data_IF_348242985192
#
_entry.id   IF_348242985192
#
_cell.length_a   1.000
_cell.length_b   1.000
_cell.length_c   1.000
_cell.angle_alpha   90.00
_cell.angle_beta   90.00
_cell.angle_gamma   90.00
#
_symmetry.space_group_name_H-M   'P 1'
#
loop_
_entity.id
_entity.type
_entity.pdbx_description
1 polymer ?
#
# COMPACT_ATOMS: atom_id res chain seq x y z
N UNK A 1 -3.38 10.18 -28.13
CA UNK A 1 -3.21 9.47 -26.64
C UNK A 1 -3.79 10.92 -25.76
N UNK A 2 -4.72 9.96 -24.67
CA UNK A 2 -5.21 11.09 -23.90
C UNK A 2 -3.97 11.91 -22.85
N UNK A 3 -3.93 12.84 -22.68
CA UNK A 3 -3.42 13.54 -21.92
C UNK A 3 -3.03 13.13 -20.60
N UNK A 4 -2.06 12.73 -19.79
CA UNK A 4 -2.04 12.67 -18.94
C UNK A 4 -2.17 13.38 -17.07
N UNK A 5 -2.71 12.90 -16.51
CA UNK A 5 -2.83 13.49 -15.44
C UNK A 5 -1.44 13.87 -14.25
N UNK A 6 -1.93 15.26 -14.24
CA UNK A 6 -0.36 16.14 -13.46
C UNK A 6 -0.42 15.59 -11.97
N UNK A 7 0.34 14.94 -11.37
CA UNK A 7 0.78 14.14 -10.22
C UNK A 7 1.44 15.03 -9.38
N UNK A 8 1.19 15.65 -8.03
CA UNK A 8 2.11 15.78 -7.10
C UNK A 8 2.58 14.70 -6.27
N UNK A 9 3.56 15.04 -5.60
CA UNK A 9 4.04 14.01 -4.61
C UNK A 9 4.34 14.85 -3.58
N UNK A 10 3.59 14.72 -2.40
CA UNK A 10 4.05 15.46 -0.65
C UNK A 10 4.68 14.33 -0.23
N UNK A 11 6.12 15.31 0.22
CA UNK A 11 7.03 14.22 1.18
C UNK A 11 8.27 14.18 0.54
N UNK A 12 8.76 14.78 -0.63
CA UNK A 12 9.51 14.32 -1.61
C UNK A 12 11.22 13.69 -1.75
N UNK A 13 11.87 13.77 -0.36
CA UNK A 13 12.81 13.08 0.03
C UNK A 13 12.71 11.99 0.58
N UNK A 14 11.96 11.29 1.11
CA UNK A 14 11.80 10.61 1.59
C UNK A 14 11.90 8.68 0.62
N UNK A 15 12.23 7.65 1.72
CA UNK A 15 12.22 6.53 0.47
C UNK A 15 11.23 5.80 -0.12
N UNK A 16 10.16 6.09 0.41
CA UNK A 16 8.55 5.80 0.01
C UNK A 16 8.38 7.10 -1.72
N UNK A 17 8.53 8.23 -1.16
CA UNK A 17 8.67 9.40 -2.23
C UNK A 17 9.37 8.61 -3.88
N UNK A 18 10.68 8.40 -3.12
CA UNK A 18 11.77 7.63 -4.57
C UNK A 18 11.31 6.46 -5.29
N UNK A 19 10.33 5.68 -4.29
CA UNK A 19 9.48 4.43 -5.33
C UNK A 19 8.71 4.96 -5.59
N UNK A 20 8.06 6.27 -5.31
CA UNK A 20 6.78 6.53 -6.38
C UNK A 20 7.44 7.26 -7.57
N UNK A 21 8.33 8.03 -7.79
CA UNK A 21 9.16 8.22 -8.76
C UNK A 21 9.57 7.15 -9.63
N UNK A 22 10.06 6.05 -9.37
CA UNK A 22 10.72 5.02 -9.86
C UNK A 22 9.61 4.44 -10.28
N UNK A 23 8.28 4.39 -9.65
CA UNK A 23 7.14 3.22 -10.69
C UNK A 23 6.66 4.56 -10.98
N UNK A 24 6.38 5.44 -11.27
CA UNK A 24 5.59 6.52 -12.34
C UNK A 24 6.49 7.06 -13.46
N UNK A 25 8.09 6.90 -13.48
CA UNK A 25 8.58 7.12 -14.83
C UNK A 25 7.99 6.15 -16.16
N UNK A 26 7.48 6.98 -16.81
CA UNK A 26 7.20 6.91 -17.98
C UNK A 26 5.73 5.91 -18.00
N UNK A 27 5.23 6.59 -16.87
CA UNK A 27 3.50 5.80 -16.66
C UNK A 27 2.70 6.29 -17.55
N UNK A 28 2.20 5.39 -18.40
CA UNK A 28 0.84 6.05 -19.14
C UNK A 28 -0.23 7.10 -18.99
N UNK A 29 -0.96 6.93 -17.29
CA UNK A 29 -1.94 7.67 -17.44
C UNK A 29 -1.43 8.88 -16.48
N UNK A 30 -0.22 9.19 -15.73
CA UNK A 30 0.08 9.46 -14.83
C UNK A 30 1.64 10.38 -14.59
N UNK A 31 1.91 11.47 -14.76
CA UNK A 31 3.11 12.47 -14.98
C UNK A 31 3.13 13.03 -13.63
N UNK A 32 4.13 13.14 -12.53
CA UNK A 32 5.13 13.90 -11.82
C UNK A 32 5.23 14.84 -12.20
N UNK A 33 4.68 16.23 -11.93
CA UNK A 33 5.00 17.47 -12.39
C UNK A 33 5.21 17.99 -11.00
N UNK A 34 5.06 17.84 -9.65
CA UNK A 34 5.39 18.26 -8.48
C UNK A 34 5.65 18.00 -7.55
N UNK A 35 6.58 18.00 -7.08
CA UNK A 35 7.69 17.66 -5.57
C UNK A 35 7.33 18.64 -4.33
N UNK A 36 6.81 18.28 -3.59
CA UNK A 36 6.60 19.54 -2.32
C UNK A 36 6.94 18.58 -0.72
N UNK A 37 7.82 19.14 -0.25
CA UNK A 37 8.23 18.74 1.17
C UNK A 37 8.70 20.17 2.40
N UNK A 38 8.95 19.70 3.20
CA UNK A 38 9.29 20.45 4.30
C UNK A 38 9.87 21.45 4.27
N UNK A 39 9.57 23.02 4.49
CA UNK A 39 10.56 24.29 4.55
C UNK A 39 11.83 23.98 4.10
N UNK A 40 12.93 23.06 4.90
CA UNK A 40 14.44 23.10 5.06
C UNK A 40 14.42 22.58 3.28
N UNK A 41 13.64 21.34 2.19
CA UNK A 41 13.97 21.67 0.72
C UNK A 41 12.99 22.26 0.06
N UNK A 42 12.73 23.43 0.52
CA UNK A 42 11.67 24.02 -0.50
C UNK A 42 12.94 24.70 -1.91
N UNK A 43 12.86 25.08 -2.30
CA UNK A 43 13.45 26.33 -3.13
C UNK A 43 14.65 25.36 -4.02
N UNK A 44 14.97 23.74 -3.68
CA UNK A 44 15.99 23.25 -4.00
C UNK A 44 15.49 22.35 -5.45
N UNK A 45 16.51 22.27 -6.42
CA UNK A 45 15.95 21.13 -7.08
C UNK A 45 15.76 19.87 -6.71
N UNK A 46 15.02 18.67 -7.18
CA UNK A 46 14.98 17.59 -6.42
C UNK A 46 16.45 16.78 -6.53
N UNK A 47 17.05 17.27 -7.39
CA UNK A 47 18.69 16.11 -7.25
C UNK A 47 19.57 16.74 -5.89
N UNK A 48 19.29 18.10 -6.06
CA UNK A 48 19.89 18.74 -4.91
C UNK A 48 18.86 18.21 -3.38
N UNK A 49 18.06 18.03 -3.71
CA UNK A 49 16.89 18.41 -2.06
C UNK A 49 17.26 16.48 -1.57
N UNK A 50 17.42 15.46 -3.13
CA UNK A 50 18.11 14.63 -2.23
C UNK A 50 19.23 14.13 -1.88
N UNK A 51 20.07 15.05 -2.38
CA UNK A 51 21.72 15.43 -1.88
C UNK A 51 22.29 13.84 -1.84
N UNK A 52 22.49 13.28 -2.87
CA UNK A 52 22.85 11.83 -2.68
C UNK A 52 22.58 10.71 -1.99
N UNK A 53 21.26 11.11 -1.12
CA UNK A 53 20.52 10.12 -0.46
C UNK A 53 19.27 8.79 -1.35
N UNK A 54 19.77 8.90 -2.75
CA UNK A 54 18.87 8.10 -3.91
C UNK A 54 19.33 6.65 -3.40
N UNK A 55 18.03 6.03 -3.04
CA UNK A 55 17.93 4.19 -2.60
C UNK A 55 17.63 3.67 -3.40
N UNK A 56 17.07 3.67 -4.76
CA UNK A 56 16.54 3.06 -5.50
C UNK A 56 17.60 2.51 -6.33
N UNK A 57 17.27 1.06 -6.98
CA UNK A 57 18.19 0.48 -7.56
C UNK A 57 18.16 1.12 -9.25
N UNK A 58 17.24 1.73 -9.60
CA UNK A 58 17.18 2.38 -10.52
C UNK A 58 17.50 4.00 -10.63
N UNK A 59 18.32 4.40 -11.78
CA UNK A 59 18.62 5.96 -11.48
C UNK A 59 17.81 6.35 -11.55
N UNK A 60 18.19 7.84 -10.49
CA UNK A 60 17.01 8.93 -10.25
C UNK A 60 16.45 9.87 -12.12
N UNK A 61 15.21 9.23 -12.14
CA UNK A 61 14.64 9.82 -13.51
C UNK A 61 14.67 11.28 -13.95
N UNK A 62 15.18 11.38 -15.61
CA UNK A 62 16.02 12.64 -15.59
C UNK A 62 14.75 13.28 -15.21
N UNK A 63 13.63 13.41 -15.77
CA UNK A 63 12.22 14.31 -15.76
C UNK A 63 11.84 15.12 -14.24
N UNK A 64 12.74 14.49 -13.45
CA UNK A 64 12.35 14.75 -12.26
C UNK A 64 13.72 15.71 -11.17
N UNK A 65 14.54 15.57 -11.92
CA UNK A 65 15.59 16.03 -11.44
C UNK A 65 16.00 17.40 -11.11
N UNK A 66 15.42 18.04 -11.94
CA UNK A 66 15.36 20.01 -12.06
C UNK A 66 13.83 20.17 -11.20
N UNK A 67 12.89 19.83 -11.00
CA UNK A 67 12.38 20.31 -10.03
C UNK A 67 12.11 20.81 -9.48
N UNK A 68 12.22 21.77 -9.21
CA UNK A 68 12.01 22.54 -7.57
C UNK A 68 11.37 22.35 -6.65
N UNK A 69 11.69 22.29 -5.89
CA UNK A 69 10.93 21.29 -4.71
C UNK A 69 10.44 22.66 -4.09
N UNK A 70 8.90 22.35 -4.00
CA UNK A 70 7.59 23.63 -3.15
C UNK A 70 7.85 23.11 -1.84
N UNK A 71 7.57 23.82 -1.27
CA UNK A 71 6.83 23.98 0.47
C UNK A 71 5.55 23.47 0.39
N UNK A 72 5.60 22.41 1.40
CA UNK A 72 4.12 21.31 1.29
C UNK A 72 2.95 22.08 1.90
N UNK A 73 3.71 23.15 2.94
CA UNK A 73 2.23 23.94 3.53
C UNK A 73 2.01 24.95 3.00
N UNK A 74 2.36 25.78 1.32
CA UNK A 74 2.01 26.55 0.68
C UNK A 74 0.66 25.32 -0.30
N UNK A 75 0.10 25.25 0.59
CA UNK A 75 -1.50 23.86 -0.08
C UNK A 75 -1.91 24.42 -1.20
N UNK A 76 -2.65 25.75 -1.62
CA UNK A 76 -3.17 26.65 -2.47
C UNK A 76 -2.09 26.55 -3.86
N UNK A 77 -0.64 26.73 -3.26
CA UNK A 77 0.27 26.71 -4.56
C UNK A 77 0.78 25.74 -5.05
N UNK A 78 0.75 24.87 -4.32
CA UNK A 78 0.77 23.53 -4.62
C UNK A 78 -0.11 22.64 -5.15
N UNK A 79 -1.25 22.60 -5.10
CA UNK A 79 -2.51 22.06 -5.85
C UNK A 79 -2.75 22.77 -6.62
N UNK A 80 -2.64 23.74 -7.46
CA UNK A 80 -2.82 24.58 -8.40
C UNK A 80 -2.29 23.91 -9.52
N UNK A 81 -0.83 23.11 -9.47
CA UNK A 81 -0.32 22.56 -10.44
C UNK A 81 -0.60 21.56 -10.71
N UNK A 82 -1.40 20.69 -9.90
CA UNK A 82 -1.57 19.07 -10.18
C UNK A 82 -3.32 19.13 -10.26
N UNK A 83 -3.74 17.75 -11.03
CA UNK A 83 -4.62 16.96 -10.66
C UNK A 83 -5.11 16.47 -9.55
N UNK A 84 -4.32 15.77 -8.84
CA UNK A 84 -4.01 14.62 -7.00
C UNK A 84 -2.98 14.69 -6.94
N UNK A 85 -2.81 14.53 -5.94
CA UNK A 85 -1.39 14.05 -4.96
C UNK A 85 -1.44 12.46 -4.46
N UNK A 86 -0.08 12.29 -4.36
CA UNK A 86 0.19 11.66 -3.36
C UNK A 86 0.90 12.03 -2.08
N UNK A 87 0.47 11.16 -1.24
CA UNK A 87 0.86 11.94 0.20
C UNK A 87 1.63 10.78 1.06
N UNK A 88 3.19 11.01 0.96
CA UNK A 88 4.17 10.31 2.13
C UNK A 88 4.87 11.24 3.12
N UNK A 89 3.95 11.98 3.44
CA UNK A 89 4.70 13.17 4.22
C UNK A 89 5.00 12.73 6.06
N UNK A 90 6.28 13.08 6.37
CA UNK A 90 6.79 12.95 7.72
C UNK A 90 6.69 13.82 8.83
N UNK A 91 5.35 13.98 9.19
CA UNK A 91 4.91 14.37 10.67
C UNK A 91 3.84 13.61 11.32
N UNK A 92 3.41 14.67 12.27
CA UNK A 92 2.83 14.32 13.57
C UNK A 92 1.12 13.22 12.86
N UNK A 93 0.84 12.82 12.91
CA UNK A 93 -0.49 11.94 12.64
C UNK A 93 -1.77 13.24 12.52
N UNK A 94 -1.52 14.16 13.74
CA UNK A 94 -2.81 15.37 13.57
C UNK A 94 -2.14 15.73 12.77
N UNK A 95 -1.26 16.34 12.16
CA UNK A 95 -0.42 17.40 11.44
C UNK A 95 -0.68 16.52 9.82
N UNK A 96 -0.65 15.26 9.69
CA UNK A 96 -0.41 14.58 8.54
C UNK A 96 -2.58 14.79 8.32
N UNK A 97 -2.86 14.45 9.36
CA UNK A 97 -4.87 14.70 9.17
C UNK A 97 -4.88 15.87 8.44
N UNK A 98 -4.74 17.23 9.69
CA UNK A 98 -4.43 18.32 8.99
C UNK A 98 -4.44 18.90 7.80
N UNK A 99 -3.06 18.30 6.88
CA UNK A 99 -2.66 18.82 5.95
C UNK A 99 -3.10 18.26 4.85
N UNK A 100 -3.64 16.77 4.91
CA UNK A 100 -4.19 16.12 3.73
C UNK A 100 -5.61 16.58 3.60
N UNK A 101 -6.08 16.78 4.55
CA UNK A 101 -7.73 17.36 4.30
C UNK A 101 -7.77 18.98 3.65
N UNK A 102 -6.38 19.51 4.09
CA UNK A 102 -6.14 21.18 3.82
C UNK A 102 -5.77 20.44 2.01
N UNK A 103 -5.21 19.79 1.82
CA UNK A 103 -5.23 19.02 0.17
C UNK A 103 -6.86 18.97 -0.54
N UNK A 104 -6.70 18.48 0.00
CA UNK A 104 -8.94 18.02 -0.13
C UNK A 104 -9.34 19.05 -0.67
N UNK A 105 -9.50 20.17 0.14
CA UNK A 105 -10.40 21.01 0.13
C UNK A 105 -10.36 22.14 -0.56
N UNK A 106 -9.10 22.26 -1.15
CA UNK A 106 -8.92 22.88 -2.89
C UNK A 106 -8.78 21.57 -3.53
N UNK A 107 -10.02 20.99 -3.81
CA UNK A 107 -10.61 20.35 -4.96
C UNK A 107 -9.79 19.02 -5.43
N UNK A 108 -8.21 18.68 -4.64
CA UNK A 108 -7.51 17.95 -4.86
C UNK A 108 -7.55 16.62 -4.44
N UNK A 109 -7.88 15.35 -4.92
CA UNK A 109 -7.46 14.10 -4.66
C UNK A 109 -6.26 14.06 -3.94
N UNK A 110 -6.52 13.54 -2.57
CA UNK A 110 -5.01 12.35 -2.09
C UNK A 110 -5.22 11.39 -1.98
N UNK A 111 -4.57 10.38 -2.53
CA UNK A 111 -4.05 9.14 -2.29
C UNK A 111 -2.66 8.99 -1.18
N UNK A 112 -3.42 8.67 -0.25
CA UNK A 112 -2.20 8.93 0.98
C UNK A 112 -1.51 7.41 1.08
N UNK A 113 -0.06 7.51 1.55
CA UNK A 113 0.61 6.54 1.61
C UNK A 113 0.71 6.46 3.40
N UNK A 114 0.20 7.45 4.38
CA UNK A 114 0.56 7.54 5.53
C UNK A 114 -0.51 6.39 6.03
N UNK A 115 -0.83 6.80 7.60
CA UNK A 115 -1.34 5.67 8.34
C UNK A 115 -2.68 6.49 9.02
N UNK A 116 -2.16 8.00 9.29
CA UNK A 116 -3.28 9.02 9.66
C UNK A 116 -4.24 8.64 9.65
N UNK A 117 -5.13 8.79 8.57
CA UNK A 117 -6.32 8.62 8.03
C UNK A 117 -7.18 7.05 7.78
N UNK A 118 -6.48 6.01 8.31
CA UNK A 118 -6.70 4.80 8.25
C UNK A 118 -8.00 4.45 8.81
N UNK A 119 -8.49 5.15 9.91
CA UNK A 119 -9.21 4.80 10.80
C UNK A 119 -10.31 6.19 10.85
N UNK A 120 -9.78 6.74 9.94
CA UNK A 120 -11.22 8.10 9.23
C UNK A 120 -12.60 7.58 9.24
N UNK A 121 -13.76 7.17 9.98
CA UNK A 121 -14.97 6.36 9.16
C UNK A 121 -15.12 6.74 8.00
N UNK A 122 -15.01 7.77 7.23
CA UNK A 122 -15.54 8.10 5.53
C UNK A 122 -14.18 8.23 5.15
N UNK A 123 -12.72 7.97 5.07
CA UNK A 123 -11.96 7.57 4.82
C UNK A 123 -11.67 6.13 3.88
N UNK A 124 -12.02 6.27 2.96
CA UNK A 124 -11.58 4.52 2.30
C UNK A 124 -10.04 3.87 2.57
N UNK A 125 -9.96 2.78 2.68
CA UNK A 125 -8.60 2.45 3.10
C UNK A 125 -8.87 0.85 2.33
N UNK A 126 -8.02 1.19 1.02
CA UNK A 126 -8.08 0.08 0.42
C UNK A 126 -7.34 -0.56 -0.45
N UNK A 127 -7.16 -1.70 -0.75
CA UNK A 127 -6.57 -2.77 -1.61
C UNK A 127 -7.24 -2.90 -2.87
N UNK A 128 -7.16 -2.44 -4.30
CA UNK A 128 -8.07 -2.54 -5.61
C UNK A 128 -8.57 -3.61 -5.46
N UNK A 129 -7.78 -4.68 -5.11
CA UNK A 129 -8.12 -6.20 -5.48
C UNK A 129 -9.28 -6.85 -4.30
N UNK A 130 -9.37 -6.28 -3.47
CA UNK A 130 -10.30 -6.80 -2.07
C UNK A 130 -11.13 -6.34 -2.13
N UNK A 131 -11.21 -4.68 -2.08
CA UNK A 131 -12.35 -4.20 -1.45
C UNK A 131 -12.87 -2.57 -2.31
N UNK A 132 -12.69 -2.55 -3.74
CA UNK A 132 -12.54 -1.38 -4.27
C UNK A 132 -13.89 -0.66 -4.42
N UNK A 133 -15.07 -1.13 -3.57
CA UNK A 133 -16.28 -0.83 -3.14
C UNK A 133 -16.27 0.31 -2.13
N UNK A 134 -15.35 0.21 -1.10
CA UNK A 134 -15.06 0.92 -0.31
C UNK A 134 -15.13 2.62 -0.81
N UNK A 135 -14.60 2.70 -1.88
CA UNK A 135 -14.40 4.10 -2.50
C UNK A 135 -15.65 4.57 -2.82
N UNK A 136 -16.71 3.92 -2.93
CA UNK A 136 -17.71 4.64 -2.52
C UNK A 136 -18.20 5.28 -1.51
N UNK A 137 -18.00 5.27 -0.44
CA UNK A 137 -17.66 6.00 0.70
C UNK A 137 -17.10 7.63 0.49
N UNK A 138 -16.39 7.69 -0.70
CA UNK A 138 -16.08 9.29 -0.76
C UNK A 138 -17.49 9.90 -0.97
N UNK A 139 -18.69 9.86 -1.26
CA UNK A 139 -19.12 10.57 -1.85
C UNK A 139 -19.89 11.40 -0.53
N UNK A 140 -19.73 10.49 0.99
CA UNK A 140 -20.02 10.55 1.90
C UNK A 140 -19.02 11.99 2.89
N UNK A 141 -17.81 11.78 2.10
CA UNK A 141 -16.34 12.04 2.60
C UNK A 141 -16.43 13.52 2.01
N UNK A 142 -17.18 13.91 0.70
CA UNK A 142 -17.37 15.04 -0.16
C UNK A 142 -18.16 16.01 0.64
N UNK A 143 -19.38 15.18 1.26
CA UNK A 143 -20.17 15.88 2.16
C UNK A 143 -19.61 16.55 3.32
N UNK A 144 -18.77 15.77 3.66
CA UNK A 144 -18.36 16.27 5.39
C UNK A 144 -17.21 17.65 4.95
N UNK A 145 -16.19 17.21 4.10
CA UNK A 145 -15.22 18.16 3.80
C UNK A 145 -15.87 19.58 2.77
N UNK A 146 -17.13 19.54 2.29
CA UNK A 146 -17.68 20.49 1.40
C UNK A 146 -16.64 21.02 0.21
N UNK A 147 -16.30 19.44 -0.54
CA UNK A 147 -16.19 19.46 -1.64
C UNK A 147 -16.74 18.45 -2.86
N UNK A 148 -16.56 18.56 -3.95
CA UNK A 148 -16.90 18.35 -5.55
C UNK A 148 -15.90 17.18 -5.65
N UNK A 149 -14.87 17.18 -5.83
CA UNK A 149 -13.95 16.63 -6.77
C UNK A 149 -12.56 16.04 -6.05
N UNK A 150 -12.25 17.24 -4.24
CA UNK A 150 -11.45 16.48 -3.66
C UNK A 150 -12.32 15.20 -2.36
N UNK A 151 -11.09 14.84 -1.98
CA UNK A 151 -11.13 13.78 -0.74
C UNK A 151 -9.79 13.04 -0.89
N UNK A 152 -9.78 12.00 0.69
CA UNK A 152 -8.65 11.48 0.69
C UNK A 152 -8.98 9.72 0.68
N UNK A 153 -8.14 9.11 -0.23
CA UNK A 153 -7.93 7.59 -0.04
C UNK A 153 -6.80 7.32 0.47
N UNK A 154 -6.34 6.00 1.16
CA UNK A 154 -5.90 5.44 1.98
C UNK A 154 -5.23 4.14 1.61
N UNK A 155 -4.33 3.67 1.71
CA UNK A 155 -3.90 2.34 1.07
C UNK A 155 -3.32 1.58 2.90
N UNK A 156 -4.03 0.54 3.28
CA UNK A 156 -3.42 -0.25 4.62
C UNK A 156 -1.34 -0.27 4.74
N UNK A 157 -1.19 -1.08 5.60
CA UNK A 157 -0.40 -1.27 6.34
C UNK A 157 0.26 -2.31 5.55
N UNK A 158 1.52 -2.39 4.94
CA UNK A 158 2.24 -3.04 4.40
C UNK A 158 2.55 -4.64 4.81
N UNK A 159 2.62 -4.62 5.95
CA UNK A 159 2.73 -6.39 6.61
C UNK A 159 1.67 -7.12 6.02
N UNK A 160 0.19 -6.68 6.07
CA UNK A 160 -0.87 -7.34 6.09
C UNK A 160 -0.79 -7.63 4.30
N UNK A 161 -0.18 -6.70 3.49
CA UNK A 161 -0.44 -7.44 2.00
C UNK A 161 0.17 -9.33 1.51
N UNK A 162 1.11 -9.69 2.62
CA UNK A 162 1.46 -10.97 2.36
C UNK A 162 0.59 -12.24 2.33
N UNK A 163 -0.62 -11.43 3.69
CA UNK A 163 -1.87 -12.81 3.89
C UNK A 163 -3.49 -12.13 3.94
N UNK A 164 -3.18 -11.06 3.76
CA UNK A 164 -4.72 -10.64 3.68
C UNK A 164 -5.54 -11.26 1.94
N UNK A 165 -4.58 -10.88 0.95
CA UNK A 165 -4.85 -10.90 -0.15
C UNK A 165 -5.24 -12.84 -0.25
N UNK A 166 -4.65 -13.27 0.75
CA UNK A 166 -4.36 -14.55 0.81
C UNK A 166 -6.35 -15.45 1.29
N UNK A 167 -6.45 -14.40 2.74
CA UNK A 167 -7.95 -14.73 3.04
C UNK A 167 -8.67 -14.75 2.09
N UNK A 168 -8.86 -13.30 1.70
CA UNK A 168 -9.87 -13.14 0.96
C UNK A 168 -9.93 -14.04 -0.18
N UNK A 169 -9.53 -14.67 -1.28
CA UNK A 169 -9.63 -15.64 -1.95
C UNK A 169 -10.05 -16.80 -1.14
N UNK A 170 -9.93 -17.04 0.10
CA UNK A 170 -10.43 -18.06 0.78
C UNK A 170 -11.79 -17.65 1.78
N UNK A 171 -12.47 -16.65 1.47
CA UNK A 171 -13.83 -15.93 2.03
C UNK A 171 -15.07 -16.90 1.62
N UNK A 172 -15.15 -17.45 0.96
CA UNK A 172 -15.90 -18.69 0.56
C UNK A 172 -16.13 -19.69 1.80
N UNK A 173 -14.43 -20.25 2.17
CA UNK A 173 -14.44 -21.00 3.45
C UNK A 173 -14.30 -20.15 4.87
N UNK A 174 -14.90 -19.00 4.71
CA UNK A 174 -15.30 -18.24 5.91
C UNK A 174 -13.97 -19.25 7.32
N UNK A 175 -12.81 -18.01 6.82
CA UNK A 175 -11.41 -18.16 8.19
C UNK A 175 -12.57 -17.08 8.83
N UNK A 176 -12.26 -17.99 10.17
CA UNK A 176 -12.36 -17.48 11.54
C UNK A 176 -11.29 -16.88 12.77
N UNK A 177 -10.46 -18.27 12.92
CA UNK A 177 -9.54 -17.68 13.56
C UNK A 177 -7.98 -17.82 12.63
N UNK A 178 -7.11 -16.82 13.02
CA UNK A 178 -5.77 -16.82 12.19
C UNK A 178 -5.03 -16.18 13.24
N UNK A 179 -3.72 -17.29 12.92
CA UNK A 179 -2.52 -16.35 14.13
C UNK A 179 -1.30 -16.31 12.85
N UNK A 180 -1.40 -15.34 12.89
CA UNK A 180 0.32 -14.43 11.97
C UNK A 180 1.57 -14.46 12.77
N UNK A 181 2.66 -14.30 11.89
CA UNK A 181 3.88 -14.17 12.46
C UNK A 181 4.51 -13.05 11.26
N UNK A 182 4.73 -12.10 11.37
CA UNK A 182 5.60 -11.24 10.60
C UNK A 182 6.60 -11.22 10.27
N UNK A 183 7.58 -11.15 9.34
CA UNK A 183 9.13 -11.34 9.48
C UNK A 183 9.30 -9.69 8.05
N UNK A 184 9.65 -8.85 8.60
CA UNK A 184 9.31 -7.60 8.19
C UNK A 184 10.88 -6.99 7.88
N UNK A 185 10.81 -6.92 6.43
CA UNK A 185 12.34 -6.02 5.73
C UNK A 185 12.61 -4.57 6.47
N UNK A 186 13.65 -4.36 6.48
CA UNK A 186 14.40 -2.76 7.38
C UNK A 186 13.81 -1.61 5.92
N UNK A 187 13.68 -2.51 4.73
CA UNK A 187 13.13 -0.83 4.01
C UNK A 187 11.49 -0.67 4.41
N UNK A 188 10.76 -1.22 4.96
CA UNK A 188 9.43 -0.97 5.88
C UNK A 188 9.61 0.99 6.59
N UNK A 189 11.34 0.36 7.53
CA UNK A 189 11.76 1.71 8.39
C UNK A 189 12.60 2.83 7.74
N UNK A 190 11.82 2.48 6.60
CA UNK A 190 13.06 3.65 5.25
C UNK A 190 14.80 3.24 5.52
N UNK A 191 14.93 2.74 6.06
CA UNK A 191 16.22 2.20 6.17
C UNK A 191 17.21 0.90 4.88
N UNK A 192 18.36 1.26 4.52
CA UNK A 192 19.15 0.15 4.23
C UNK A 192 20.24 -0.34 4.90
N UNK A 193 20.70 -1.49 4.76
CA UNK A 193 22.06 -1.74 5.74
C UNK A 193 23.06 -1.06 6.07
N UNK A 194 23.11 0.20 4.85
CA UNK A 194 24.19 1.02 5.01
C UNK A 194 23.87 2.22 6.29
N UNK A 195 22.41 2.36 6.37
CA UNK A 195 21.61 3.10 7.14
C UNK A 195 21.63 2.62 8.59
N UNK A 196 21.86 1.19 8.61
CA UNK A 196 21.11 0.82 9.41
C UNK A 196 22.22 -0.64 9.92
N UNK A 197 23.57 -0.44 9.71
CA UNK A 197 24.00 -2.06 9.91
C UNK A 197 24.16 -3.36 10.83
N UNK A 198 23.91 -2.65 11.95
CA UNK A 198 23.05 -3.33 13.32
C UNK A 198 22.32 -4.25 12.99
N UNK A 199 21.52 -4.64 12.22
CA UNK A 199 20.85 -5.50 11.68
C UNK A 199 21.22 -6.36 10.38
N UNK A 200 22.32 -6.28 10.66
CA UNK A 200 23.26 -7.51 10.36
C UNK A 200 22.79 -8.33 10.50
N UNK A 201 22.33 -9.61 10.56
CA UNK A 201 22.61 -10.74 11.42
C UNK A 201 21.51 -10.90 12.74
N UNK A 202 20.85 -10.22 13.00
CA UNK A 202 20.15 -9.41 13.79
C UNK A 202 18.79 -9.56 13.79
N UNK A 203 17.46 -10.01 14.86
CA UNK A 203 16.09 -9.46 14.81
C UNK A 203 16.02 -9.13 15.73
N UNK A 204 14.65 -8.21 15.25
CA UNK A 204 13.99 -7.61 16.65
C UNK A 204 12.43 -7.99 16.71
N UNK A 205 12.22 -8.53 18.08
CA UNK A 205 11.05 -8.89 18.38
C UNK A 205 10.08 -7.87 18.53
N UNK A 206 9.94 -6.54 17.88
CA UNK A 206 9.16 -5.70 18.23
C UNK A 206 9.44 -4.45 17.30
N UNK A 207 8.23 -3.97 16.78
CA UNK A 207 8.12 -3.10 15.45
C UNK A 207 6.62 -2.02 16.10
N UNK A 208 6.95 -0.69 16.39
CA UNK A 208 6.22 0.09 17.20
C UNK A 208 4.54 0.18 16.89
N UNK A 209 3.51 -0.28 17.15
CA UNK A 209 1.93 -0.56 16.60
C UNK A 209 2.00 -1.23 15.49
N UNK A 210 2.48 -1.88 14.78
CA UNK A 210 2.72 -2.97 13.58
C UNK A 210 1.99 -4.27 13.99
N UNK A 211 1.93 -4.34 15.49
CA UNK A 211 0.78 -5.93 15.19
C UNK A 211 -0.36 -5.36 15.82
N UNK A 212 -1.07 -4.33 15.93
CA UNK A 212 -2.00 -3.92 16.21
C UNK A 212 -2.74 -3.35 14.80
N UNK A 213 -1.91 -2.98 14.30
CA UNK A 213 -2.11 -2.57 12.45
C UNK A 213 -2.47 -3.81 11.87
N UNK A 214 -1.45 -4.83 11.97
CA UNK A 214 -1.84 -6.64 11.58
C UNK A 214 -3.22 -7.09 11.55
N UNK A 215 -3.28 -6.74 12.95
CA UNK A 215 -4.67 -7.60 13.67
C UNK A 215 -5.76 -6.71 13.40
N UNK A 216 -6.24 -5.41 13.27
CA UNK A 216 -7.42 -4.72 12.78
C UNK A 216 -7.45 -4.55 11.32
N UNK A 217 -6.62 -3.91 10.38
CA UNK A 217 -6.57 -3.58 9.35
C UNK A 217 -7.39 -4.11 8.38
N UNK A 218 -7.20 -5.70 8.22
CA UNK A 218 -7.64 -6.91 7.47
C UNK A 218 -9.20 -6.64 7.94
N UNK A 219 -9.54 -6.50 9.05
CA UNK A 219 -10.71 -6.50 9.55
C UNK A 219 -11.54 -4.74 8.65
N UNK A 220 -11.08 -4.24 8.67
CA UNK A 220 -12.01 -2.74 7.74
C UNK A 220 -11.64 -2.98 6.51
N UNK A 221 -10.74 -3.40 5.58
CA UNK A 221 -10.84 -4.11 4.73
C UNK A 221 -12.25 -5.34 4.08
N UNK A 222 -12.59 -6.09 4.58
CA UNK A 222 -13.44 -6.79 4.53
C UNK A 222 -14.62 -6.33 5.55
N UNK A 223 -15.13 -5.06 5.70
CA UNK A 223 -15.76 -4.47 6.24
C UNK A 223 -16.92 -3.91 4.81
N UNK A 224 -17.84 -2.82 5.35
CA UNK A 224 -19.06 -2.64 4.76
C UNK A 224 -19.20 -1.04 5.19
N UNK A 225 -19.69 -0.59 3.68
CA UNK A 225 -20.19 0.89 4.29
C UNK A 225 -21.39 0.84 4.57
N UNK A 226 -21.54 1.43 5.70
CA UNK A 226 -23.51 1.65 6.53
C UNK A 226 -23.47 2.98 7.07
N UNK A 227 -24.51 3.77 6.76
CA UNK A 227 -24.69 5.12 6.86
C UNK A 227 -23.64 5.92 6.90
N UNK A 228 -23.10 5.91 5.62
CA UNK A 228 -21.86 6.84 4.96
C UNK A 228 -20.57 6.43 5.95
N UNK A 229 -20.11 5.12 6.66
CA UNK A 229 -19.00 4.83 7.44
C UNK A 229 -18.89 3.38 7.02
N UNK A 230 -17.55 3.46 7.21
CA UNK A 230 -16.93 2.07 6.46
C UNK A 230 -16.85 1.57 8.28
N UNK A 231 -17.87 0.22 8.70
CA UNK A 231 -17.74 -0.36 9.33
C UNK A 231 -17.20 -1.80 9.12
N UNK A 232 -15.73 -1.96 9.73
CA UNK A 232 -14.70 -3.28 10.36
C UNK A 232 -15.78 -4.60 10.14
N UNK A 233 -15.28 -5.45 9.92
CA UNK A 233 -15.73 -6.78 10.00
C UNK A 233 -15.29 -7.55 11.29
N UNK A 234 -15.93 -8.28 11.64
CA UNK A 234 -15.77 -8.74 13.25
C UNK A 234 -14.83 -10.22 13.42
N UNK A 235 -14.90 -10.63 12.33
CA UNK A 235 -14.11 -11.53 11.98
C UNK A 235 -13.30 -12.12 10.59
N UNK A 236 -12.27 -12.44 10.50
CA UNK A 236 -11.67 -13.69 11.48
C UNK A 236 -10.71 -12.90 12.58
N UNK A 237 -10.87 -13.63 13.86
CA UNK A 237 -10.05 -13.07 15.28
C UNK A 237 -8.63 -13.24 14.81
N UNK A 238 -7.64 -12.20 14.23
CA UNK A 238 -6.60 -12.09 14.37
C UNK A 238 -5.54 -11.59 15.59
N UNK A 239 -4.55 -12.80 15.56
CA UNK A 239 -3.26 -12.33 16.45
C UNK A 239 -1.87 -12.51 15.19
N UNK A 240 -1.43 -11.51 15.66
CA UNK A 240 0.14 -11.19 15.21
C UNK A 240 1.02 -10.92 15.72
N UNK A 241 2.25 -11.36 15.65
CA UNK A 241 3.55 -11.14 16.12
C UNK A 241 4.54 -9.90 14.83
N UNK A 242 4.99 -9.10 15.12
CA UNK A 242 5.49 -8.77 14.13
C UNK A 242 7.25 -8.53 14.37
N UNK A 243 8.40 -9.45 13.52
CA UNK A 243 9.59 -9.31 13.72
C UNK A 243 10.02 -8.33 12.89
N UNK A 244 11.30 -7.69 13.20
CA UNK A 244 11.90 -6.80 12.11
C UNK A 244 13.22 -8.15 12.16
N UNK A 245 13.60 -8.26 10.60
CA UNK A 245 14.38 -9.90 10.34
C UNK A 245 15.73 -8.81 9.05
N UNK A 246 16.82 -9.19 8.78
CA UNK A 246 18.00 -8.30 8.19
C UNK A 246 17.91 -9.07 6.92
N UNK A 247 16.40 -8.82 6.26
CA UNK A 247 16.37 -8.63 4.57
C UNK A 247 15.96 -7.11 4.36
N UNK A 248 16.29 -7.12 3.21
CA UNK A 248 16.32 -5.68 2.50
C UNK A 248 14.93 -4.71 2.26
N UNK A 249 14.53 -6.08 1.43
CA UNK A 249 13.01 -5.91 0.32
C UNK A 249 12.36 -7.09 0.99
N UNK A 250 10.60 -7.08 1.17
CA UNK A 250 10.30 -8.07 1.51
C UNK A 250 9.68 -8.81 2.94
N UNK A 251 8.23 -8.56 2.61
CA UNK A 251 7.57 -9.16 4.29
C UNK A 251 6.72 -10.40 4.15
N UNK A 252 7.33 -11.29 4.79
CA UNK A 252 7.22 -12.88 5.14
C UNK A 252 6.04 -13.00 5.91
N UNK A 253 5.29 -13.43 5.93
CA UNK A 253 4.14 -14.15 6.69
C UNK A 253 4.15 -15.71 6.84
N UNK A 254 4.12 -15.90 8.30
CA UNK A 254 4.18 -17.63 8.34
C UNK A 254 2.48 -17.33 9.42
N UNK A 255 1.63 -18.36 8.54
CA UNK A 255 -0.16 -17.76 9.18
C UNK A 255 -0.56 -19.84 9.14
N UNK A 256 -1.34 -19.60 10.27
CA UNK A 256 -1.83 -20.39 10.71
C UNK A 256 -3.63 -19.95 10.71
N UNK A 257 -4.31 -21.05 9.68
CA UNK A 257 -5.92 -20.37 10.24
C UNK A 257 -6.63 -21.80 10.34
N UNK A 258 -7.73 -21.26 10.85
CA UNK A 258 -8.97 -22.24 10.97
C UNK A 258 -10.04 -21.89 10.16
N UNK A 259 -10.74 -22.30 9.48
CA UNK A 259 -12.09 -22.36 8.84
C UNK A 259 -13.65 -23.00 9.23
N UNK A 260 -14.31 -22.10 9.18
CA UNK A 260 -16.06 -22.56 8.97
C UNK A 260 -16.59 -23.86 8.70
N UNK A 261 -16.07 -23.39 7.22
CA UNK A 261 -16.53 -24.83 6.19
C UNK A 261 -15.11 -25.45 5.55
N UNK A 262 -14.39 -26.19 6.56
CA UNK A 262 -13.10 -26.74 5.90
C UNK A 262 -13.05 -27.26 4.95
N UNK A 263 -11.87 -26.23 3.83
CA UNK A 263 -11.73 -26.57 2.55
C UNK A 263 -11.04 -27.78 2.11
N UNK A 264 -10.40 -28.42 1.07
CA UNK A 264 -9.34 -29.55 0.93
C UNK A 264 -8.43 -28.18 0.49
N UNK A 265 -7.18 -28.61 0.46
CA UNK A 265 -5.86 -27.99 0.40
C UNK A 265 -6.02 -27.74 -1.71
N UNK A 266 -6.60 -28.86 -2.51
CA UNK A 266 -6.86 -28.23 -3.61
C UNK A 266 -7.79 -27.24 -3.86
N UNK A 267 -8.53 -27.26 -2.60
CA UNK A 267 -9.61 -25.97 -3.06
C UNK A 267 -8.81 -24.67 -2.96
N UNK A 268 -7.89 -24.75 -1.90
CA UNK A 268 -7.60 -23.48 -1.56
C UNK A 268 -6.65 -23.31 -2.51
N UNK A 269 -5.57 -24.09 -3.41
CA UNK A 269 -5.03 -23.60 -4.15
C UNK A 269 -5.43 -23.13 -5.74
N UNK A 270 -7.02 -23.82 -5.67
CA UNK A 270 -7.50 -23.35 -6.92
C UNK A 270 -8.10 -21.88 -7.11
N UNK A 271 -8.11 -21.56 -5.32
CA UNK A 271 -8.76 -20.24 -5.31
C UNK A 271 -7.94 -19.49 -5.31
N UNK A 272 -6.73 -19.73 -4.99
CA UNK A 272 -5.20 -18.74 -4.81
C UNK A 272 -5.05 -18.20 -6.80
N UNK A 273 -5.27 -19.63 -7.23
CA UNK A 273 -4.73 -19.36 -9.15
C UNK A 273 -5.80 -18.69 -9.25
N UNK A 274 -7.51 -18.89 -9.15
CA UNK A 274 -7.95 -18.27 -9.76
C UNK A 274 -8.54 -16.91 -9.45
N UNK A 275 -7.72 -16.12 -8.09
CA UNK A 275 -8.03 -14.86 -7.64
C UNK A 275 -7.86 -13.78 -8.58
N UNK A 276 -9.07 -13.13 -8.81
CA UNK A 276 -8.95 -11.94 -9.61
C UNK A 276 -10.00 -11.14 -8.83
N UNK A 277 -9.28 -9.55 -8.87
CA UNK A 277 -9.62 -8.18 -8.86
C UNK A 277 -10.03 -7.57 -9.47
N UNK A 278 -10.54 -6.40 -9.13
CA UNK A 278 -11.53 -4.90 -11.02
C UNK A 278 -10.07 -5.11 -11.13
N UNK A 279 -9.19 -4.30 -10.88
CA UNK A 279 -7.43 -4.31 -11.19
C UNK A 279 -7.08 -4.95 -12.32
N UNK A 280 -8.01 -6.41 -12.50
CA UNK A 280 -7.09 -7.32 -13.46
C UNK A 280 -8.22 -7.59 -14.43
N UNK A 281 -9.73 -7.28 -13.91
CA UNK A 281 -10.64 -7.09 -14.56
C UNK A 281 -10.35 -5.98 -15.57
N UNK A 282 -10.34 -4.80 -14.90
CA UNK A 282 -9.99 -3.67 -15.87
C UNK A 282 -8.48 -3.40 -16.46
N UNK A 283 -7.82 -4.42 -16.43
CA UNK A 283 -6.09 -4.49 -17.23
C UNK A 283 -5.73 -3.02 -16.50
N UNK A 284 -5.50 -2.76 -15.13
CA UNK A 284 -4.95 -1.12 -14.85
C UNK A 284 -3.60 -1.54 -15.13
N UNK A 285 -2.92 -0.41 -15.32
CA UNK A 285 -1.28 -0.17 -16.34
C UNK A 285 -0.35 -0.96 -15.23
N UNK A 286 -0.82 -0.83 -13.57
CA UNK A 286 0.04 -1.26 -12.55
C UNK A 286 -0.37 -2.34 -11.91
N UNK A 287 -2.06 -2.81 -12.70
CA UNK A 287 -2.32 -4.35 -11.88
C UNK A 287 -1.02 -5.63 -12.27
N UNK A 288 -0.94 -6.03 -11.69
CA UNK A 288 -0.40 -7.85 -11.80
C UNK A 288 -1.10 -8.82 -12.49
N UNK A 289 -0.92 -9.54 -13.74
CA UNK A 289 -2.10 -10.48 -14.70
C UNK A 289 -1.93 -11.33 -13.69
N UNK A 290 -1.33 -11.86 -12.87
CA UNK A 290 -1.97 -12.58 -12.01
C UNK A 290 -1.93 -12.48 -10.66
N UNK A 291 -2.69 -12.15 -9.19
CA UNK A 291 -2.40 -11.67 -8.52
C UNK A 291 -1.53 -12.54 -7.53
N UNK A 292 -1.82 -13.82 -7.56
CA UNK A 292 -1.48 -14.76 -6.29
C UNK A 292 -0.58 -15.61 -7.04
N UNK A 293 0.52 -16.18 -7.07
CA UNK A 293 0.79 -17.60 -7.11
C UNK A 293 1.21 -18.48 -5.74
N UNK A 294 0.55 -19.48 -6.25
CA UNK A 294 1.17 -20.69 -5.07
C UNK A 294 2.39 -21.25 -5.96
N UNK A 295 3.17 -21.58 -5.03
CA UNK A 295 4.76 -22.19 -5.36
C UNK A 295 4.64 -23.62 -4.60
N UNK A 296 5.04 -24.90 -5.22
CA UNK A 296 5.36 -26.01 -4.75
C UNK A 296 5.88 -26.70 -4.05
N UNK A 297 7.03 -25.72 -4.55
CA UNK A 297 8.33 -26.34 -3.96
C UNK A 297 7.99 -26.01 -2.38
N UNK A 298 9.16 -26.98 -1.91
CA UNK A 298 9.11 -27.28 0.06
C UNK A 298 9.67 -26.00 0.41
N UNK A 299 10.97 -25.30 0.17
CA UNK A 299 11.61 -24.04 0.53
C UNK A 299 11.32 -22.32 -0.38
N UNK A 300 10.08 -22.51 -1.00
CA UNK A 300 9.58 -21.64 -1.36
C UNK A 300 7.89 -20.72 -0.63
N UNK A 301 7.66 -19.81 -0.22
CA UNK A 301 8.62 -18.65 -0.99
C UNK A 301 9.93 -18.43 -0.30
N UNK A 302 10.63 -17.54 -1.38
CA UNK A 302 12.13 -16.80 -0.89
C UNK A 302 11.68 -15.79 -1.40
N UNK A 303 12.33 -14.81 -0.73
CA UNK A 303 12.80 -13.25 -0.70
C UNK A 303 13.68 -12.84 -1.77
N UNK A 304 14.86 -13.76 -1.58
CA UNK A 304 15.51 -13.70 -3.26
C UNK A 304 14.75 -13.96 -4.21
N UNK A 305 14.04 -15.26 -4.30
CA UNK A 305 13.61 -15.51 -5.71
C UNK A 305 12.52 -14.68 -5.83
N UNK A 306 11.37 -14.11 -4.82
CA UNK A 306 10.09 -14.17 -5.38
C UNK A 306 9.64 -12.96 -4.87
N UNK A 307 10.58 -12.29 -4.31
CA UNK A 307 9.72 -10.67 -4.26
C UNK A 307 9.36 -9.77 -4.91
N UNK A 308 10.09 -10.00 -6.02
CA UNK A 308 9.78 -9.34 -7.46
C UNK A 308 8.86 -9.81 -8.50
N UNK A 309 8.05 -10.96 -8.20
CA UNK A 309 7.01 -11.53 -8.86
C UNK A 309 5.51 -10.52 -8.97
N UNK A 310 5.75 -10.70 -10.13
CA UNK A 310 4.99 -9.43 -11.14
C UNK A 310 5.36 -8.16 -10.46
N UNK A 311 6.29 -8.15 -10.64
CA UNK A 311 7.27 -6.32 -10.82
C UNK A 311 7.39 -5.69 -9.32
N UNK A 312 6.98 -6.89 -8.25
CA UNK A 312 6.85 -6.89 -7.03
C UNK A 312 5.25 -5.90 -6.24
N UNK A 313 4.34 -6.79 -7.80
CA UNK A 313 2.87 -6.22 -6.97
C UNK A 313 2.24 -7.51 -7.04
N UNK A 314 2.36 -8.35 -7.14
CA UNK A 314 2.32 -9.97 -6.88
C UNK A 314 2.27 -9.98 -5.46
N UNK A 315 1.66 -10.82 -5.07
CA UNK A 315 1.95 -12.08 -3.64
C UNK A 315 2.44 -13.72 -4.13
N UNK A 316 3.03 -14.19 -3.47
CA UNK A 316 3.53 -15.37 -3.39
C UNK A 316 3.64 -16.08 -2.09
N UNK A 317 2.52 -17.20 -2.74
CA UNK A 317 2.42 -17.77 -1.23
C UNK A 317 3.09 -19.92 -1.48
N UNK A 318 3.27 -20.29 -0.71
CA UNK A 318 3.75 -21.57 -0.67
C UNK A 318 3.66 -22.19 0.92
N UNK A 319 4.36 -23.54 0.94
CA UNK A 319 3.96 -24.88 2.14
C UNK A 319 2.58 -24.30 2.36
N UNK A 320 1.54 -24.44 1.79
CA UNK A 320 -0.21 -25.08 2.24
C UNK A 320 0.19 -26.87 2.67
N UNK A 321 -0.51 -26.37 3.80
CA UNK A 321 -0.38 -28.08 4.40
C UNK A 321 -1.36 -27.48 5.39
N UNK A 322 -1.73 -28.93 6.04
CA UNK A 322 -2.44 -29.73 7.05
C UNK A 322 -1.78 -28.77 8.50
N UNK A 323 -2.70 -28.59 9.77
CA UNK A 323 -1.79 -28.40 10.72
C UNK A 323 -2.53 -29.04 11.92
N UNK A 324 -1.32 -29.14 12.63
CA UNK A 324 -2.16 -30.08 13.98
C UNK A 324 -3.10 -29.57 14.64
N UNK A 325 -2.82 -28.26 15.08
CA UNK A 325 -3.45 -27.39 16.11
C UNK A 325 -4.91 -26.72 14.80
N UNK A 326 -4.44 -25.93 14.17
CA UNK A 326 -5.60 -25.54 13.29
C UNK A 326 -5.86 -26.56 11.73
N UNK A 327 -6.59 -25.85 11.02
CA UNK A 327 -7.03 -26.60 9.99
C UNK A 327 -5.64 -26.85 9.09
N UNK A 328 -5.28 -25.23 8.59
CA UNK A 328 -4.02 -25.27 7.43
C UNK A 328 -3.39 -24.09 8.25
N UNK A 329 -1.75 -23.98 7.10
CA UNK A 329 -0.68 -23.38 7.71
C UNK A 329 -0.15 -23.06 6.43
N UNK A 330 0.22 -21.95 5.84
CA UNK A 330 0.83 -21.54 4.98
C UNK A 330 2.18 -20.36 4.86
N UNK A 331 2.97 -20.22 3.91
CA UNK A 331 3.72 -19.00 4.18
C UNK A 331 3.64 -18.10 3.01
N UNK A 332 3.15 -16.67 3.20
CA UNK A 332 3.21 -15.78 2.22
C UNK A 332 4.12 -14.57 1.97
N UNK A 333 4.47 -14.24 0.87
CA UNK A 333 5.65 -12.83 0.49
C UNK A 333 4.96 -11.89 -0.35
N UNK A 334 5.06 -10.77 0.30
CA UNK A 334 4.80 -9.84 -0.88
C UNK A 334 5.81 -8.79 -0.65
N UNK A 335 6.09 -7.34 -1.36
CA UNK A 335 7.12 -6.26 -1.75
C UNK A 335 6.36 -5.19 -0.64
N UNK A 336 7.21 -4.81 0.27
CA UNK A 336 6.66 -3.92 1.29
C UNK A 336 7.03 -2.49 0.71
N UNK A 337 7.56 -2.34 -0.06
CA UNK A 337 7.79 -0.57 -0.90
C UNK A 337 6.83 -0.54 -1.71
N UNK A 338 6.36 -1.87 -2.63
CA UNK A 338 5.99 -2.06 -3.87
C UNK A 338 4.57 -1.85 -3.73
N UNK A 339 4.14 -3.30 -3.82
CA UNK A 339 2.82 -3.93 -3.37
C UNK A 339 2.54 -3.17 -1.99
N UNK A 340 2.96 -3.61 -1.01
CA UNK A 340 2.68 -2.39 0.40
C UNK A 340 3.25 -1.23 0.66
N UNK A 341 3.63 -0.06 -0.02
CA UNK A 341 3.63 1.10 -0.37
C UNK A 341 3.15 1.84 -1.27
N UNK A 342 3.97 2.50 -1.98
CA UNK A 342 4.25 3.21 -3.03
C UNK A 342 3.25 2.44 -4.47
N UNK A 343 3.32 1.16 -5.21
CA UNK A 343 2.95 0.52 -5.81
C UNK A 343 1.40 0.59 -5.51
N UNK A 344 1.06 0.01 -4.36
CA UNK A 344 -0.22 -0.13 -3.73
C UNK A 344 -1.09 1.07 -4.33
N UNK A 345 -0.29 2.01 -3.84
CA UNK A 345 -0.59 3.39 -3.83
C UNK A 345 -1.39 4.20 -5.18
N UNK A 346 0.01 3.60 -5.72
CA UNK A 346 -0.35 4.07 -7.46
C UNK A 346 -1.80 3.39 -7.82
N UNK A 347 -1.72 2.11 -7.78
CA UNK A 347 -2.59 1.07 -8.27
C UNK A 347 -4.11 1.91 -7.51
N UNK A 348 -4.22 2.19 -6.54
CA UNK A 348 -5.84 2.82 -5.74
C UNK A 348 -5.51 3.94 -6.46
N UNK A 349 -4.67 5.05 -7.10
CA UNK A 349 -4.66 6.53 -8.09
C UNK A 349 -5.63 5.71 -9.55
N UNK A 350 -5.12 4.80 -10.13
CA UNK A 350 -5.34 4.05 -11.46
C UNK A 350 -6.97 3.64 -10.77
N UNK A 351 -7.28 2.92 -10.07
CA UNK A 351 -8.19 2.52 -9.73
C UNK A 351 -9.26 3.26 -9.94
N UNK A 352 -9.34 4.60 -8.66
CA UNK A 352 -10.15 5.91 -8.73
C UNK A 352 -10.20 6.76 -9.91
N UNK A 353 -9.08 6.58 -10.78
CA UNK A 353 -9.26 7.32 -11.71
C UNK A 353 -10.19 6.60 -12.88
N UNK A 354 -10.20 5.03 -13.28
CA UNK A 354 -11.27 4.51 -13.86
C UNK A 354 -12.28 4.09 -13.60
N UNK A 355 -13.07 4.54 -12.22
CA UNK A 355 -14.11 4.87 -11.79
C UNK A 355 -14.71 6.18 -11.84
N UNK A 356 -13.91 7.07 -12.25
CA UNK A 356 -14.31 8.46 -12.14
C UNK A 356 -13.98 9.21 -11.36
N UNK A 357 -13.40 8.78 -10.20
CA UNK A 357 -13.30 9.65 -9.19
C UNK A 357 -11.96 10.70 -9.39
N UNK A 358 -11.16 10.19 -9.75
CA UNK A 358 -9.70 11.25 -10.09
C UNK A 358 -10.14 11.61 -11.40
N UNK A 359 -10.02 13.40 -12.17
CA UNK A 359 -9.90 14.11 -13.35
C UNK A 359 -8.87 14.95 -13.42
N UNK A 360 -9.01 15.24 -14.83
CA UNK A 360 -8.52 16.64 -14.44
C UNK A 360 -9.14 17.82 -13.90
N UNK A 361 -8.40 18.87 -13.04
CA UNK A 361 -8.89 20.13 -13.07
C UNK A 361 -9.37 21.01 -14.20
#
# INVERSE_FOLDING_TARGET
MSEKLRVGILGATGMVVQRFISLLENHPWFEVVTLAASPRSAGKTYEEAVGGRWKMDTPMPEAVKNIVVMNVNEVEKVASTVDFVFSAVDMSKDEIKAIEEEYAKTETPVVSNNSAHRWTPDVPMVVPEINPEHFDVIQYQKKRLGTTKGFIAVKPNCSIQSYAPVLTAWKEFEPYEVVATTYQAISGAGKTFKDWPEMEHNIIPYIGGEEEKSEKEPLRLWGKIEDGVIVPATEPVITCQCLRVPVLNGHTAAVFVKFRKKPTKEQLIEALRNFRGLPQELELPSAPKHFIQYLEEDNRPQVSEDVNYEHGMGVSVGRLREDTVYDYKFVGLSHNTVRGAAGGAVLCAETLKAKGYITKK
#
